data_IF_486266593061
#
_entry.id   IF_486266593061
#
_cell.length_a   1.000
_cell.length_b   1.000
_cell.length_c   1.000
_cell.angle_alpha   90.00
_cell.angle_beta   90.00
_cell.angle_gamma   90.00
#
_symmetry.space_group_name_H-M   'P 1'
#
loop_
_entity.id
_entity.type
_entity.pdbx_description
1 polymer ?
#
# COMPACT_ATOMS: atom_id res chain seq x y z
N UNK A 1 6.59 -8.03 35.32
CA UNK A 1 6.04 -9.44 34.51
C UNK A 1 5.54 -8.44 33.41
N UNK A 2 5.88 -8.56 32.17
CA UNK A 2 5.83 -7.56 30.93
C UNK A 2 4.10 -7.32 30.54
N UNK A 3 3.56 -6.48 30.10
CA UNK A 3 3.15 -6.50 28.68
C UNK A 3 3.44 -4.69 28.96
N UNK A 4 4.29 -4.44 27.63
CA UNK A 4 3.81 -2.70 27.15
C UNK A 4 2.87 -3.13 26.22
N UNK A 5 1.57 -2.67 26.03
CA UNK A 5 0.74 -3.24 25.22
C UNK A 5 1.19 -1.24 24.67
N UNK A 6 2.29 -1.57 23.21
CA UNK A 6 2.51 -0.47 22.41
C UNK A 6 1.21 0.06 21.78
N UNK A 7 0.47 0.70 22.54
CA UNK A 7 -0.51 1.53 21.47
C UNK A 7 -0.18 2.13 20.47
N UNK A 8 -0.20 1.02 19.19
CA UNK A 8 -0.04 1.28 17.83
C UNK A 8 -0.97 2.38 17.56
N UNK A 9 -1.22 3.41 18.07
CA UNK A 9 -1.39 4.81 17.55
C UNK A 9 -1.07 4.88 15.45
N UNK A 10 -2.00 3.73 15.07
CA UNK A 10 -1.81 3.68 13.54
C UNK A 10 -2.84 4.72 13.36
N UNK A 11 -1.88 6.37 13.14
CA UNK A 11 -2.57 7.18 13.14
C UNK A 11 -2.61 6.81 11.26
N UNK A 12 -3.78 7.26 10.49
CA UNK A 12 -4.43 7.45 9.45
C UNK A 12 -4.00 8.26 8.77
N UNK A 13 -2.79 8.68 8.77
CA UNK A 13 -2.30 10.12 8.69
C UNK A 13 -2.73 10.26 7.14
N UNK A 14 -3.73 11.28 6.75
CA UNK A 14 -4.07 11.43 5.66
C UNK A 14 -2.62 11.60 4.45
N UNK A 15 -2.38 10.66 3.61
CA UNK A 15 -1.12 10.66 3.27
C UNK A 15 -0.94 11.25 1.86
N UNK A 16 -0.91 12.75 1.63
CA UNK A 16 -0.67 13.68 0.69
C UNK A 16 0.13 13.13 0.02
N UNK A 17 -0.05 13.11 -1.31
CA UNK A 17 0.66 12.52 -2.70
C UNK A 17 1.78 13.00 -2.84
N UNK A 18 2.10 14.16 -2.36
CA UNK A 18 3.58 14.86 -2.91
C UNK A 18 4.54 14.03 -1.19
N UNK A 19 4.10 14.37 -0.01
CA UNK A 19 4.18 13.86 1.29
C UNK A 19 5.38 12.01 0.89
N UNK A 20 4.84 11.23 -0.05
CA UNK A 20 5.21 10.09 -0.27
C UNK A 20 6.67 10.64 -1.03
N UNK A 21 6.54 11.07 -1.70
CA UNK A 21 7.71 11.58 -2.66
C UNK A 21 8.85 12.40 -1.62
N UNK A 22 8.88 13.09 -1.24
CA UNK A 22 9.48 14.27 -0.53
C UNK A 22 9.98 13.84 1.07
N UNK A 23 8.88 12.59 1.55
CA UNK A 23 9.69 12.71 2.87
C UNK A 23 10.25 10.76 2.68
N UNK A 24 11.42 10.71 2.82
CA UNK A 24 12.99 9.79 2.66
C UNK A 24 11.99 8.63 3.62
N UNK A 25 12.06 9.24 5.37
CA UNK A 25 11.16 8.08 6.21
C UNK A 25 10.00 7.51 5.78
N UNK A 26 8.89 8.11 5.04
CA UNK A 26 7.81 7.28 4.29
C UNK A 26 8.14 6.47 3.56
N UNK A 27 8.77 7.40 2.83
CA UNK A 27 9.21 6.31 1.18
C UNK A 27 9.63 4.84 1.89
N UNK A 28 10.48 5.18 2.70
CA UNK A 28 11.46 3.58 3.21
C UNK A 28 10.19 2.85 3.78
N UNK A 29 9.49 3.19 4.99
CA UNK A 29 8.33 2.57 5.38
C UNK A 29 7.41 1.74 4.32
N UNK A 30 6.82 2.61 3.26
CA UNK A 30 6.26 1.15 1.83
C UNK A 30 7.28 0.77 1.06
N UNK A 31 8.14 0.93 0.96
CA UNK A 31 9.12 -0.50 0.82
C UNK A 31 9.46 -1.25 1.33
N UNK A 32 9.55 -1.30 2.60
CA UNK A 32 9.58 -2.09 3.28
C UNK A 32 8.07 -2.83 3.39
N UNK A 33 6.92 -1.98 3.44
CA UNK A 33 5.61 -2.59 3.28
C UNK A 33 5.28 -3.79 1.98
N UNK A 34 5.95 -3.12 0.94
CA UNK A 34 6.40 -3.74 -0.66
C UNK A 34 6.85 -5.13 -0.39
N UNK A 35 8.48 -4.76 0.45
CA UNK A 35 9.09 -5.98 0.57
C UNK A 35 8.21 -7.16 1.15
N UNK A 36 7.72 -6.95 2.02
CA UNK A 36 6.64 -7.76 2.84
C UNK A 36 5.83 -8.25 1.80
N UNK A 37 5.25 -7.73 1.27
CA UNK A 37 4.28 -8.05 0.51
C UNK A 37 4.56 -8.63 -0.70
N UNK A 38 5.71 -8.76 -1.75
CA UNK A 38 6.58 -9.11 -2.43
C UNK A 38 6.75 -10.88 -1.88
N UNK A 39 7.24 -10.86 -0.69
CA UNK A 39 7.37 -11.98 -0.23
C UNK A 39 6.32 -12.88 0.33
N UNK A 40 4.91 -12.17 0.16
CA UNK A 40 4.00 -12.83 1.24
C UNK A 40 3.17 -14.00 0.15
N UNK A 41 3.80 -14.45 -0.78
CA UNK A 41 3.47 -15.62 -1.51
C UNK A 41 1.98 -15.39 -2.04
N UNK A 42 1.02 -16.66 -1.38
CA UNK A 42 -0.19 -16.89 -2.12
C UNK A 42 -1.32 -15.46 -2.07
N UNK A 43 -0.60 -14.59 -0.94
CA UNK A 43 -1.88 -13.34 -0.55
C UNK A 43 -1.37 -12.37 -2.03
N UNK A 44 -0.72 -12.16 -2.90
CA UNK A 44 -0.06 -11.11 -3.85
C UNK A 44 -0.02 -12.42 -5.28
N UNK A 45 -0.69 -11.47 -6.39
CA UNK A 45 -0.59 -12.53 -7.62
C UNK A 45 0.61 -12.81 -8.02
N UNK A 46 0.87 -13.76 -8.98
CA UNK A 46 2.30 -14.19 -9.86
C UNK A 46 3.16 -12.99 -10.18
N UNK A 47 2.41 -12.29 -10.63
CA UNK A 47 2.93 -11.12 -11.52
C UNK A 47 3.82 -10.14 -10.98
N UNK A 48 3.77 -9.78 -9.05
CA UNK A 48 4.01 -9.22 -8.32
C UNK A 48 5.07 -10.22 -7.30
N UNK A 49 4.76 -11.34 -7.41
CA UNK A 49 5.95 -12.31 -6.43
C UNK A 49 7.31 -12.21 -6.68
N UNK A 50 8.18 -11.48 -5.58
CA UNK A 50 9.95 -11.76 -5.60
C UNK A 50 9.78 -10.09 -6.27
N UNK A 51 8.76 -9.61 -6.63
CA UNK A 51 9.15 -7.64 -7.23
C UNK A 51 8.81 -6.47 -6.05
N UNK A 52 9.51 -6.23 -5.60
CA UNK A 52 8.96 -5.38 -4.72
C UNK A 52 8.54 -3.96 -5.14
N UNK A 53 9.33 -4.11 -6.53
CA UNK A 53 8.72 -2.85 -7.25
C UNK A 53 7.37 -2.70 -7.49
N UNK A 54 7.03 -3.35 -7.88
CA UNK A 54 5.75 -3.67 -8.69
C UNK A 54 4.49 -3.55 -7.59
N UNK A 55 5.22 -3.89 -6.32
CA UNK A 55 4.30 -4.29 -5.18
C UNK A 55 4.47 -2.73 -4.64
N UNK A 56 5.67 -1.84 -5.21
CA UNK A 56 5.30 -0.64 -4.12
C UNK A 56 4.70 0.16 -5.09
N UNK A 57 3.52 0.14 -6.16
CA UNK A 57 2.99 1.11 -6.88
C UNK A 57 1.58 1.16 -6.73
N UNK A 58 1.40 -0.62 -5.82
CA UNK A 58 0.24 -1.31 -4.91
C UNK A 58 0.24 -0.28 -4.48
N UNK A 59 1.36 -0.26 -3.30
CA UNK A 59 1.10 0.38 -1.78
C UNK A 59 1.18 1.87 -1.99
N UNK A 60 2.02 2.08 -2.72
CA UNK A 60 1.36 3.55 -3.24
C UNK A 60 0.00 4.23 -3.49
N UNK A 61 -0.80 3.55 -4.56
CA UNK A 61 -2.10 3.54 -5.14
C UNK A 61 -2.80 3.44 -3.91
N UNK A 62 -2.51 2.18 -2.91
CA UNK A 62 -3.55 1.88 -1.77
C UNK A 62 -3.14 3.08 -0.94
N UNK A 63 -1.89 3.71 -0.97
CA UNK A 63 -1.93 4.83 0.61
C UNK A 63 -2.42 6.13 0.09
N UNK A 64 -2.71 5.96 -0.93
CA UNK A 64 -3.36 7.28 -1.36
C UNK A 64 -5.06 7.56 -1.54
N UNK A 65 -5.73 6.15 -1.42
CA UNK A 65 -6.90 5.70 -1.41
C UNK A 65 -7.47 5.70 -0.01
N UNK A 66 -6.53 5.32 1.14
CA UNK A 66 -6.22 4.83 2.84
C UNK A 66 -7.23 3.58 2.56
N UNK A 67 -6.31 2.37 1.40
CA UNK A 67 -6.98 1.51 1.44
C UNK A 67 -5.64 0.24 2.21
N UNK A 68 -5.98 -1.25 2.32
CA UNK A 68 -5.79 -1.88 2.62
C UNK A 68 -4.61 -2.54 1.29
N UNK A 69 -3.47 -2.14 1.20
CA UNK A 69 -2.48 -2.62 -0.10
C UNK A 69 -2.59 -4.29 -0.23
N UNK A 70 -2.79 -5.65 0.23
CA UNK A 70 -3.50 -6.85 0.36
C UNK A 70 -4.86 -6.79 -0.26
N UNK A 71 -5.80 -6.27 0.32
CA UNK A 71 -6.76 -5.85 -0.91
C UNK A 71 -6.88 -5.35 -1.90
N UNK A 72 -6.00 -4.38 -2.65
CA UNK A 72 -6.06 -3.74 -3.47
C UNK A 72 -5.05 -4.76 -4.58
N UNK A 73 -4.63 -5.70 -3.97
CA UNK A 73 -3.56 -6.51 -4.45
C UNK A 73 -4.05 -8.04 -5.39
N UNK A 74 -5.31 -8.43 -4.03
CA UNK A 74 -6.01 -8.98 -4.76
C UNK A 74 -7.03 -9.12 -5.92
N UNK A 75 -7.33 -7.34 -5.76
CA UNK A 75 -8.05 -7.11 -7.26
C UNK A 75 -7.52 -6.82 -7.94
N UNK A 76 -8.00 -7.82 -9.59
CA UNK A 76 -7.18 -7.86 -10.34
C UNK A 76 -6.62 -6.16 -10.89
N UNK A 77 -5.86 -6.47 -12.02
CA UNK A 77 -5.27 -5.31 -12.63
C UNK A 77 -6.38 -3.65 -13.22
N UNK A 78 -7.46 -4.53 -13.52
CA UNK A 78 -8.33 -3.50 -14.17
C UNK A 78 -9.17 -2.91 -13.07
N UNK A 79 -9.42 -3.43 -12.09
CA UNK A 79 -10.39 -2.86 -10.32
C UNK A 79 -8.91 -2.17 -10.14
N UNK A 80 -7.93 -1.96 -10.61
CA UNK A 80 -7.38 -0.43 -10.12
C UNK A 80 -7.60 0.86 -11.40
N UNK A 81 -7.54 0.76 -12.16
CA UNK A 81 -8.17 1.06 -13.34
C UNK A 81 -9.53 2.09 -13.44
N UNK A 82 -10.68 0.79 -12.63
CA UNK A 82 -11.53 1.09 -12.50
C UNK A 82 -11.83 1.62 -11.67
N UNK A 83 -11.15 1.68 -10.48
CA UNK A 83 -11.51 2.80 -9.03
C UNK A 83 -10.93 4.12 -9.52
N UNK A 84 -9.60 3.81 -10.12
CA UNK A 84 -9.30 4.95 -10.70
C UNK A 84 -10.44 6.30 -11.21
N UNK A 85 -10.80 5.19 -12.51
CA UNK A 85 -12.02 6.04 -13.34
C UNK A 85 -13.42 6.26 -12.24
N UNK A 86 -13.59 5.44 -11.62
CA UNK A 86 -14.75 5.55 -10.82
C UNK A 86 -14.55 6.80 -9.45
N UNK A 87 -13.72 7.08 -9.39
CA UNK A 87 -12.76 8.20 -7.98
C UNK A 87 -12.74 9.63 -9.16
N UNK A 88 -12.65 9.08 -10.32
CA UNK A 88 -12.77 10.30 -10.97
C UNK A 88 -13.91 11.16 -11.40
N UNK A 89 -14.96 10.19 -11.34
CA UNK A 89 -16.33 11.19 -11.26
C UNK A 89 -17.46 11.00 -10.39
N UNK A 90 -16.72 11.23 -9.19
CA UNK A 90 -16.97 11.17 -8.21
C UNK A 90 -16.43 12.60 -7.13
N UNK A 91 -15.63 13.23 -7.66
CA UNK A 91 -14.97 14.33 -7.56
C UNK A 91 -15.20 15.72 -8.35
#
# INVERSE_FOLDING_TARGET
MSNLVATTENQTQKIDNVSILTNGELFNRLRTLSEVMANSGNFVPEHYRGKPDACMAVVMQAARWGMDPFAVAQKPSSWVTQVCLAMRHNW
#
